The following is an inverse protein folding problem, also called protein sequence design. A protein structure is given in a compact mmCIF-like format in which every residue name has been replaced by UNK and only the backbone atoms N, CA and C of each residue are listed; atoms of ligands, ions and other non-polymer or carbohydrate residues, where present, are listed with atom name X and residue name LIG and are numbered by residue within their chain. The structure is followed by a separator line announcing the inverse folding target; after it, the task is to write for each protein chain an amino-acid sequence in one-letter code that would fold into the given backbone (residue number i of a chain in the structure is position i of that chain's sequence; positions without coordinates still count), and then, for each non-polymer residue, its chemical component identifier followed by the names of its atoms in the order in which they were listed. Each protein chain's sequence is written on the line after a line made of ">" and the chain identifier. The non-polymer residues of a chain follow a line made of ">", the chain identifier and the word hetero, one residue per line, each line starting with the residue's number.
data_IF_666010036738
#
_entry.id   IF_666010036738
#
_cell.length_a   1.000
_cell.length_b   1.000
_cell.length_c   1.000
_cell.angle_alpha   90.00
_cell.angle_beta   90.00
_cell.angle_gamma   90.00
#
_symmetry.space_group_name_H-M   'P 1'
#
loop_
_entity.id
_entity.type
_entity.pdbx_description
1 polymer ?
#
# COMPACT_ATOMS: atom_id res chain seq x y z
N UNK A 1 17.72 -21.82 -59.32
CA UNK A 1 18.66 -21.47 -58.68
C UNK A 1 18.48 -20.47 -57.64
N UNK A 2 17.61 -20.61 -56.49
CA UNK A 2 17.29 -19.51 -55.77
C UNK A 2 17.47 -20.07 -54.48
N UNK A 3 17.99 -19.79 -53.43
CA UNK A 3 18.57 -19.89 -52.00
C UNK A 3 18.11 -18.26 -51.47
N UNK A 4 16.96 -18.16 -50.64
CA UNK A 4 16.97 -17.68 -49.28
C UNK A 4 16.08 -18.14 -48.55
N UNK A 5 16.22 -18.01 -47.04
CA UNK A 5 15.97 -18.53 -45.65
C UNK A 5 14.80 -18.28 -44.87
N UNK A 6 14.17 -18.68 -44.39
CA UNK A 6 13.09 -18.70 -43.84
C UNK A 6 12.92 -17.55 -42.92
N UNK A 7 11.88 -16.67 -42.66
CA UNK A 7 11.55 -15.45 -41.86
C UNK A 7 10.76 -16.35 -40.81
N UNK A 8 11.09 -16.05 -39.52
CA UNK A 8 10.93 -16.53 -38.01
C UNK A 8 10.00 -15.50 -37.87
N UNK A 9 8.92 -15.93 -37.47
CA UNK A 9 7.81 -14.97 -36.56
C UNK A 9 8.77 -14.79 -35.19
N UNK A 10 8.76 -13.14 -34.94
CA UNK A 10 8.78 -12.68 -33.60
C UNK A 10 7.75 -13.07 -32.83
N UNK A 11 7.90 -14.16 -31.86
CA UNK A 11 6.94 -14.40 -30.84
C UNK A 11 7.80 -13.52 -29.71
N UNK A 12 6.60 -12.05 -29.89
CA UNK A 12 6.75 -10.99 -28.76
C UNK A 12 6.36 -12.14 -27.19
N UNK A 13 7.17 -12.62 -26.83
CA UNK A 13 6.95 -12.77 -24.93
C UNK A 13 6.64 -11.32 -24.46
N UNK A 14 5.27 -11.12 -24.59
CA UNK A 14 5.44 -10.30 -23.99
C UNK A 14 4.99 -10.95 -22.25
N UNK A 15 6.20 -10.67 -21.50
CA UNK A 15 5.80 -11.28 -20.12
C UNK A 15 4.25 -10.80 -19.45
N UNK A 16 3.47 -11.57 -19.27
CA UNK A 16 1.96 -11.22 -18.87
C UNK A 16 2.39 -11.35 -17.43
N UNK A 17 2.26 -10.27 -16.74
CA UNK A 17 2.08 -10.10 -15.35
C UNK A 17 0.59 -10.42 -15.23
N UNK A 18 0.34 -11.29 -13.95
CA UNK A 18 -0.57 -11.79 -14.27
C UNK A 18 -2.21 -10.72 -13.92
N UNK A 19 -2.70 -10.54 -14.86
CA UNK A 19 -3.52 -9.80 -15.25
C UNK A 19 -4.57 -9.23 -14.18
N UNK A 20 -4.63 -8.35 -12.97
CA UNK A 20 -5.07 -8.50 -11.90
C UNK A 20 -5.92 -7.06 -12.11
N UNK A 21 -7.35 -7.71 -12.50
CA UNK A 21 -7.84 -6.75 -12.99
C UNK A 21 -8.51 -5.72 -11.89
N UNK A 22 -8.01 -4.18 -11.77
CA UNK A 22 -8.20 -3.15 -10.75
C UNK A 22 -9.73 -2.93 -11.00
N UNK A 23 -10.16 -2.70 -10.33
CA UNK A 23 -11.47 -2.13 -9.37
C UNK A 23 -11.45 -0.93 -8.80
N UNK A 24 -11.89 0.01 -9.42
CA UNK A 24 -12.02 1.56 -8.33
C UNK A 24 -12.88 1.34 -7.13
N UNK A 25 -12.77 1.50 -6.20
CA UNK A 25 -13.47 1.67 -4.99
C UNK A 25 -13.42 3.62 -4.61
N UNK A 26 -14.58 3.96 -4.81
CA UNK A 26 -15.09 5.24 -4.42
C UNK A 26 -15.81 5.20 -3.10
N UNK A 27 -15.81 6.19 -2.14
CA UNK A 27 -16.22 6.28 -1.02
C UNK A 27 -17.09 7.83 -0.39
N UNK A 28 -18.00 8.24 -1.64
CA UNK A 28 -18.25 9.75 -1.87
C UNK A 28 -18.73 10.09 0.02
N UNK A 29 -19.13 9.36 0.94
CA UNK A 29 -19.61 9.65 2.13
C UNK A 29 -18.49 10.68 3.10
N UNK A 30 -17.01 9.84 2.37
CA UNK A 30 -15.57 10.26 3.18
C UNK A 30 -14.77 10.94 1.97
N UNK A 31 -15.29 10.96 0.80
CA UNK A 31 -14.81 11.74 -0.01
C UNK A 31 -13.36 11.26 -0.57
N UNK A 32 -12.99 10.00 -0.63
CA UNK A 32 -11.64 9.50 -1.50
C UNK A 32 -12.36 7.77 -1.94
N UNK A 33 -11.21 8.17 -3.00
CA UNK A 33 -11.09 6.69 -4.08
C UNK A 33 -10.07 6.14 -3.73
N UNK A 34 -9.73 4.78 -4.63
CA UNK A 34 -8.43 4.30 -4.51
C UNK A 34 -8.51 2.84 -5.08
N UNK A 35 -7.60 2.53 -6.26
CA UNK A 35 -7.82 1.59 -6.91
C UNK A 35 -7.29 0.06 -5.99
N UNK A 36 -7.88 -1.04 -6.13
CA UNK A 36 -7.99 -2.70 -5.88
C UNK A 36 -7.95 -3.06 -6.71
N UNK A 37 -7.02 -4.48 -6.38
CA UNK A 37 -7.81 -5.87 -6.81
C UNK A 37 -9.03 -6.54 -6.71
N UNK A 38 -9.80 -6.23 -7.83
CA UNK A 38 -10.86 -7.06 -7.90
C UNK A 38 -11.19 -8.56 -6.75
N UNK A 39 -10.34 -8.63 -7.17
CA UNK A 39 -10.57 -10.46 -6.31
C UNK A 39 -10.65 -9.81 -4.99
N UNK A 40 -10.05 -9.03 -4.38
CA UNK A 40 -10.25 -8.82 -3.17
C UNK A 40 -11.56 -8.77 -2.16
N UNK A 41 -11.91 -9.26 -1.02
CA UNK A 41 -13.25 -9.13 -0.60
C UNK A 41 -13.46 -8.08 0.53
N UNK A 42 -14.75 -7.40 0.66
CA UNK A 42 -14.63 -6.17 1.59
C UNK A 42 -14.69 -7.13 2.65
N UNK A 43 -14.06 -6.58 4.05
CA UNK A 43 -14.71 -6.69 5.01
C UNK A 43 -14.43 -5.86 6.22
N UNK A 44 -15.53 -6.13 6.86
CA UNK A 44 -15.57 -4.80 8.35
C UNK A 44 -15.08 -5.28 9.56
N UNK A 45 -13.89 -4.11 10.01
CA UNK A 45 -13.01 -3.87 11.22
C UNK A 45 -13.73 -2.89 12.13
N UNK A 46 -13.81 -2.82 13.04
CA UNK A 46 -13.68 -1.33 14.06
C UNK A 46 -12.40 -1.09 13.82
N UNK A 47 -13.08 0.34 13.38
CA UNK A 47 -11.61 1.45 13.33
C UNK A 47 -11.28 1.86 11.99
N UNK A 48 -11.45 0.82 11.50
CA UNK A 48 -11.51 1.09 9.99
C UNK A 48 -13.02 1.59 8.68
N UNK A 49 -12.50 2.62 7.98
CA UNK A 49 -13.93 2.85 7.04
C UNK A 49 -14.05 1.81 6.22
N UNK A 50 -12.68 1.28 5.40
CA UNK A 50 -12.79 0.09 5.04
C UNK A 50 -11.91 -0.70 5.06
N UNK A 51 -11.89 -2.15 4.78
CA UNK A 51 -11.13 -3.03 4.39
C UNK A 51 -11.29 -4.08 3.74
N UNK A 52 -10.31 -4.52 2.94
CA UNK A 52 -10.53 -5.08 1.62
C UNK A 52 -9.12 -6.57 2.32
N UNK A 53 -9.58 -7.96 2.08
CA UNK A 53 -8.66 -8.66 2.47
C UNK A 53 -8.43 -9.74 1.33
N UNK A 54 -7.34 -9.66 0.66
CA UNK A 54 -7.33 -11.03 -0.06
C UNK A 54 -7.44 -12.73 0.01
N UNK A 55 -8.72 -13.28 -0.56
CA UNK A 55 -9.36 -14.12 0.02
C UNK A 55 -8.36 -15.72 -0.42
N UNK A 56 -7.60 -15.53 -1.13
CA UNK A 56 -6.36 -16.44 -0.89
C UNK A 56 -5.20 -16.40 -0.20
N UNK A 57 -5.00 -15.35 0.48
CA UNK A 57 -3.93 -15.04 1.46
C UNK A 57 -4.92 -14.07 2.54
N UNK A 58 -5.40 -14.65 3.56
CA UNK A 58 -5.97 -13.92 4.69
C UNK A 58 -5.89 -13.09 5.24
N UNK A 59 -3.98 -12.91 5.55
CA UNK A 59 -3.20 -12.13 5.91
C UNK A 59 -2.52 -10.94 5.24
N UNK A 60 -3.31 -11.05 4.15
CA UNK A 60 -3.22 -9.94 3.66
C UNK A 60 -4.13 -8.82 3.20
N UNK A 61 -3.76 -7.60 3.76
CA UNK A 61 -4.79 -6.67 3.67
C UNK A 61 -4.89 -4.94 3.65
N UNK A 62 -5.64 -4.67 2.35
CA UNK A 62 -5.41 -2.80 2.65
C UNK A 62 -6.64 -2.61 2.66
N UNK A 63 -6.46 -1.42 3.78
CA UNK A 63 -7.68 -0.85 4.17
C UNK A 63 -7.29 0.69 4.67
N UNK A 64 -8.63 1.11 4.48
CA UNK A 64 -8.79 3.25 4.46
C UNK A 64 -9.24 3.11 5.71
N UNK A 65 -8.39 4.04 6.96
CA UNK A 65 -8.79 5.10 8.16
C UNK A 65 -8.90 6.15 8.31
N UNK A 66 -10.24 6.94 8.25
CA UNK A 66 -10.91 8.28 8.48
C UNK A 66 -10.88 8.81 9.86
N UNK A 67 -10.04 9.31 9.96
CA UNK A 67 -10.08 9.96 11.36
C UNK A 67 -10.10 11.82 11.66
N UNK A 68 -11.02 12.24 12.30
CA UNK A 68 -11.07 13.72 12.37
C UNK A 68 -9.87 14.27 13.44
N UNK A 69 -9.08 15.06 12.57
CA UNK A 69 -8.18 15.55 13.08
C UNK A 69 -7.91 17.16 13.55
N UNK A 70 -7.16 18.05 14.67
CA UNK A 70 -6.97 19.36 14.52
C UNK A 70 -6.32 19.99 13.85
N UNK A 71 -5.72 19.36 13.15
CA UNK A 71 -4.39 19.89 12.35
C UNK A 71 -4.61 20.03 11.11
N UNK A 72 -4.82 21.25 10.44
CA UNK A 72 -5.44 21.00 8.45
C UNK A 72 -4.21 20.33 7.81
N UNK A 73 -3.11 20.24 8.22
CA UNK A 73 -2.13 19.54 7.11
C UNK A 73 -1.05 18.74 7.70
N UNK A 74 -0.55 18.11 6.55
CA UNK A 74 0.19 16.69 7.46
C UNK A 74 1.35 17.38 7.93
N UNK A 75 1.97 18.63 7.33
CA UNK A 75 3.31 19.41 7.69
C UNK A 75 3.63 19.67 8.41
N UNK A 76 2.85 19.95 9.22
CA UNK A 76 2.49 20.69 10.64
C UNK A 76 3.14 19.52 11.71
N UNK A 77 2.43 18.22 11.53
CA UNK A 77 3.03 16.79 11.75
C UNK A 77 4.82 16.43 11.91
N UNK A 78 5.15 17.05 10.82
CA UNK A 78 6.76 17.48 10.23
C UNK A 78 6.80 16.70 9.30
N UNK A 79 8.62 17.01 8.37
CA UNK A 79 8.60 16.49 7.40
C UNK A 79 8.33 14.88 7.29
N UNK A 80 8.06 14.07 5.82
CA UNK A 80 8.30 13.05 5.61
C UNK A 80 9.33 12.12 6.61
N UNK A 81 10.66 12.58 6.70
CA UNK A 81 11.23 12.19 7.79
C UNK A 81 11.13 11.87 9.04
N UNK A 82 11.01 13.03 9.57
CA UNK A 82 10.16 13.07 11.07
C UNK A 82 9.18 12.15 11.46
N UNK A 83 8.09 12.08 10.09
CA UNK A 83 7.11 11.45 10.46
C UNK A 83 7.59 9.71 10.16
N UNK A 84 8.11 9.55 9.14
CA UNK A 84 9.10 8.56 8.99
C UNK A 84 9.11 7.75 10.31
N UNK A 85 10.33 8.49 11.21
CA UNK A 85 11.15 8.38 12.60
C UNK A 85 9.79 8.05 13.75
N UNK A 86 8.98 8.91 13.19
CA UNK A 86 7.99 9.02 14.65
C UNK A 86 6.80 7.59 14.11
N UNK A 87 6.50 6.94 12.74
CA UNK A 87 6.20 5.97 12.67
C UNK A 87 6.76 4.87 13.03
N UNK A 88 8.32 4.66 12.79
CA UNK A 88 9.17 3.61 13.04
C UNK A 88 9.13 3.35 14.59
N UNK A 89 9.03 4.81 15.41
CA UNK A 89 9.05 4.46 17.08
C UNK A 89 8.01 3.88 17.51
N UNK A 90 6.57 4.24 16.62
CA UNK A 90 5.32 4.18 17.24
C UNK A 90 5.40 2.55 16.92
N UNK A 91 5.71 2.06 15.75
CA UNK A 91 5.99 0.69 15.77
C UNK A 91 7.19 -0.10 16.35
N UNK A 92 7.91 0.36 16.80
CA UNK A 92 8.96 -0.12 17.87
C UNK A 92 8.72 -0.14 19.77
N UNK A 93 7.77 0.78 19.58
CA UNK A 93 7.00 0.87 21.11
C UNK A 93 5.76 -0.30 20.98
N UNK A 94 5.21 -1.34 20.19
CA UNK A 94 4.50 -2.33 20.20
C UNK A 94 5.03 -3.60 20.84
N UNK A 95 5.09 -3.88 21.89
CA UNK A 95 5.54 -5.24 22.86
C UNK A 95 5.86 -6.24 21.62
N UNK A 96 5.32 -6.70 21.11
CA UNK A 96 5.21 -8.06 20.06
C UNK A 96 6.24 -7.21 18.41
N UNK A 97 6.63 -6.05 18.45
CA UNK A 97 7.76 -5.57 17.56
C UNK A 97 9.28 -5.82 17.89
N UNK A 98 9.68 -6.72 17.56
CA UNK A 98 11.17 -7.02 17.26
C UNK A 98 12.18 -6.16 16.56
N UNK A 99 11.81 -5.63 15.40
CA UNK A 99 12.63 -4.59 14.41
C UNK A 99 11.74 -4.45 13.53
N UNK A 100 12.05 -2.83 13.13
CA UNK A 100 11.50 -2.35 12.03
C UNK A 100 12.63 -1.65 10.92
N UNK A 101 12.24 -1.80 9.81
CA UNK A 101 12.76 -1.13 8.45
C UNK A 101 12.03 -0.16 7.81
N UNK A 102 12.95 0.63 7.68
CA UNK A 102 11.92 1.31 6.54
C UNK A 102 12.63 1.29 4.94
N UNK A 103 11.99 0.86 4.18
CA UNK A 103 11.99 0.22 2.72
C UNK A 103 11.99 1.28 1.70
N UNK A 104 10.94 2.40 2.12
CA UNK A 104 10.83 3.36 1.00
C UNK A 104 10.05 4.50 1.93
N UNK A 105 10.49 5.23 1.78
CA UNK A 105 9.46 6.66 1.97
C UNK A 105 9.43 7.59 0.95
N UNK A 106 7.92 8.06 0.20
CA UNK A 106 7.99 9.21 -0.38
C UNK A 106 6.82 10.16 -0.03
N UNK A 107 7.05 11.62 -0.60
CA UNK A 107 6.19 12.58 -0.69
C UNK A 107 5.78 12.73 -1.52
N UNK A 108 4.31 13.37 -1.96
CA UNK A 108 3.28 13.97 -3.07
C UNK A 108 2.65 15.07 -2.79
N UNK A 109 2.08 15.57 -3.45
CA UNK A 109 1.01 16.39 -3.22
C UNK A 109 0.13 16.09 -4.34
N UNK A 110 -1.54 16.16 -4.05
CA UNK A 110 -2.97 15.82 -4.38
C UNK A 110 -3.10 17.62 -4.64
N UNK A 111 -4.19 17.42 -5.58
CA UNK A 111 -5.16 18.96 -5.76
C UNK A 111 -5.73 19.45 -4.27
N UNK A 112 -5.93 18.47 -3.42
CA UNK A 112 -6.61 18.60 -2.47
C UNK A 112 -5.74 18.59 -0.83
N UNK A 113 -4.70 17.62 -0.79
CA UNK A 113 -3.86 17.60 -0.41
C UNK A 113 -2.78 18.31 -0.26
N UNK A 114 -2.25 19.28 0.28
CA UNK A 114 -0.81 19.74 -0.01
C UNK A 114 0.28 18.75 0.21
N UNK A 115 0.42 17.69 1.01
CA UNK A 115 1.13 16.75 1.68
C UNK A 115 0.37 15.36 1.82
N UNK A 116 1.32 14.45 1.05
CA UNK A 116 0.66 12.56 1.39
C UNK A 116 2.23 12.11 1.38
N UNK A 117 2.28 11.63 2.74
CA UNK A 117 3.26 10.84 2.57
C UNK A 117 3.02 9.30 3.00
N UNK A 118 3.35 8.17 1.58
CA UNK A 118 4.02 7.19 1.07
C UNK A 118 5.45 6.48 2.04
N UNK A 119 4.92 5.45 2.75
CA UNK A 119 6.08 4.69 3.46
C UNK A 119 5.89 3.18 3.40
N UNK A 120 6.90 2.60 3.01
CA UNK A 120 7.27 1.12 2.96
C UNK A 120 8.04 0.72 3.46
N UNK A 121 7.30 -0.16 4.82
CA UNK A 121 8.56 -0.35 5.98
C UNK A 121 8.10 -1.90 6.12
N UNK A 122 9.20 -2.58 6.37
CA UNK A 122 9.34 -4.15 7.22
C UNK A 122 8.91 -3.88 8.80
N UNK A 123 8.24 -5.08 9.27
CA UNK A 123 8.01 -5.06 10.67
C UNK A 123 8.84 -6.50 11.09
N UNK A 124 9.44 -6.78 12.15
CA UNK A 124 9.53 -7.95 12.17
C UNK A 124 9.27 -8.21 13.63
N UNK A 125 8.57 -9.33 13.54
CA UNK A 125 7.53 -9.71 14.94
C UNK A 125 8.05 -11.05 15.59
N UNK A 126 7.41 -11.33 17.11
CA UNK A 126 7.28 -12.81 17.38
C UNK A 126 6.37 -13.50 16.32
N UNK A 127 5.69 -13.25 15.70
CA UNK A 127 5.11 -13.94 14.80
C UNK A 127 5.12 -14.19 13.52
N UNK A 128 6.20 -13.41 13.11
CA UNK A 128 6.65 -13.26 11.81
C UNK A 128 6.92 -12.23 11.25
N UNK A 129 7.45 -12.01 9.91
CA UNK A 129 7.26 -10.86 9.42
C UNK A 129 6.83 -10.43 8.80
N UNK A 130 6.25 -9.24 8.73
CA UNK A 130 5.38 -7.89 7.76
C UNK A 130 5.94 -6.78 6.90
N UNK A 131 5.25 -6.66 5.75
CA UNK A 131 5.60 -5.53 4.99
C UNK A 131 4.90 -5.11 5.07
N UNK A 132 4.34 -3.39 5.45
CA UNK A 132 3.23 -2.67 5.45
C UNK A 132 3.56 -1.39 4.63
N UNK A 133 2.63 -1.08 3.80
CA UNK A 133 2.78 -0.18 2.75
C UNK A 133 2.04 0.99 3.47
N UNK A 134 1.76 1.94 3.88
CA UNK A 134 1.31 3.01 4.41
C UNK A 134 1.10 4.29 3.92
N UNK A 135 -0.06 4.93 3.20
CA UNK A 135 -0.53 6.19 2.50
C UNK A 135 -1.31 6.99 3.60
N UNK A 136 -0.47 8.44 4.04
CA UNK A 136 -1.12 9.28 4.98
C UNK A 136 -1.38 10.19 4.65
N UNK A 137 -2.55 10.94 4.38
CA UNK A 137 -2.76 12.37 4.10
C UNK A 137 -3.82 13.53 4.94
N UNK A 138 -3.55 14.38 5.38
CA UNK A 138 -4.56 15.12 5.42
C UNK A 138 -5.05 16.12 4.70
N UNK A 139 -6.75 16.45 4.71
CA UNK A 139 -7.45 16.71 3.52
C UNK A 139 -8.66 17.62 4.85
N UNK A 140 -9.20 18.54 4.56
CA UNK A 140 -10.20 19.64 5.76
C UNK A 140 -10.18 19.17 6.73
N UNK A 141 -8.91 19.10 7.68
CA UNK A 141 -9.25 18.71 9.20
C UNK A 141 -9.43 16.74 9.36
N UNK A 142 -9.64 16.06 8.28
CA UNK A 142 -9.43 14.82 8.40
C UNK A 142 -7.93 14.18 8.08
N UNK A 143 -7.98 13.21 8.36
CA UNK A 143 -6.42 11.98 8.55
C UNK A 143 -7.25 10.85 7.67
N UNK A 144 -6.46 10.70 6.31
CA UNK A 144 -6.64 9.72 5.56
C UNK A 144 -5.26 8.62 6.17
N UNK A 145 -5.51 7.26 6.33
CA UNK A 145 -4.69 6.60 6.63
C UNK A 145 -4.97 5.28 5.44
N UNK A 146 -4.44 4.94 5.06
CA UNK A 146 -4.52 3.60 3.87
C UNK A 146 -3.13 2.66 4.09
N UNK A 147 -3.61 2.08 4.76
CA UNK A 147 -2.50 0.52 5.42
C UNK A 147 -2.93 -0.50 4.79
N UNK A 148 -1.78 -1.12 3.88
CA UNK A 148 -1.21 -2.19 3.21
C UNK A 148 0.07 -3.30 4.40
N UNK A 149 -1.08 -4.60 4.48
CA UNK A 149 -0.04 -5.49 5.24
C UNK A 149 -0.09 -6.51 4.46
N UNK A 150 1.43 -6.82 4.28
CA UNK A 150 1.70 -8.45 3.66
C UNK A 150 2.43 -9.23 4.71
N UNK A 151 1.65 -10.18 4.94
CA UNK A 151 2.45 -11.05 5.96
C UNK A 151 3.70 -12.08 4.86
N UNK A 152 4.85 -11.61 5.21
CA UNK A 152 5.99 -12.64 4.62
C UNK A 152 6.38 -13.65 5.56
N UNK A 153 6.58 -14.93 4.60
CA UNK A 153 7.13 -16.20 5.30
C UNK A 153 7.99 -16.31 6.73
N UNK A 154 8.39 -17.06 7.23
CA UNK A 154 9.64 -17.15 7.97
C UNK A 154 10.96 -17.13 7.17
N UNK A 155 10.93 -17.22 5.97
CA UNK A 155 11.81 -17.13 5.05
C UNK A 155 12.62 -15.97 5.22
N UNK A 156 14.33 -15.48 4.94
CA UNK A 156 14.73 -14.52 4.96
C UNK A 156 14.32 -13.13 3.96
N UNK A 157 13.76 -13.68 3.17
CA UNK A 157 13.41 -12.62 2.16
C UNK A 157 11.68 -13.03 1.60
N UNK A 158 10.82 -11.69 1.34
CA UNK A 158 9.34 -12.05 0.84
C UNK A 158 9.86 -12.85 -0.54
N UNK A 159 8.63 -13.92 -0.67
CA UNK A 159 8.53 -14.19 -1.77
C UNK A 159 8.31 -13.51 -2.92
N UNK A 160 8.68 -14.06 -4.39
CA UNK A 160 7.94 -13.23 -5.30
C UNK A 160 6.47 -13.39 -5.40
N UNK A 161 5.77 -13.49 -4.85
CA UNK A 161 4.56 -13.77 -4.90
C UNK A 161 3.83 -12.34 -3.45
N UNK A 162 4.52 -12.19 -2.63
CA UNK A 162 4.40 -11.34 -1.87
C UNK A 162 5.20 -10.09 -2.37
N UNK A 163 6.48 -9.93 -2.85
CA UNK A 163 6.49 -8.83 -3.39
C UNK A 163 5.59 -8.06 -4.80
N UNK A 164 5.25 -9.31 -5.35
CA UNK A 164 3.93 -8.99 -6.30
C UNK A 164 2.54 -8.00 -5.27
N UNK A 165 2.35 -8.76 -4.62
CA UNK A 165 1.30 -8.13 -3.69
C UNK A 165 1.68 -6.87 -2.95
N UNK A 166 2.91 -6.51 -2.65
CA UNK A 166 3.05 -5.33 -1.97
C UNK A 166 3.22 -4.56 -3.33
N UNK A 167 3.29 -4.49 -4.37
CA UNK A 167 3.55 -3.86 -5.45
C UNK A 167 1.95 -3.12 -6.38
N UNK A 168 0.83 -4.57 -6.06
CA UNK A 168 -0.20 -4.37 -5.98
C UNK A 168 -0.76 -3.40 -5.08
N UNK A 169 -0.40 -3.21 -4.21
CA UNK A 169 -0.82 -1.60 -2.51
C UNK A 169 0.18 -1.45 -2.91
N UNK A 170 1.11 -1.12 -3.52
CA UNK A 170 1.69 0.47 -4.00
C UNK A 170 1.16 0.87 -4.93
N UNK A 171 0.39 0.16 -5.81
CA UNK A 171 -0.78 0.96 -7.13
C UNK A 171 -1.33 1.45 -6.51
N UNK A 172 -2.22 0.77 -5.37
CA UNK A 172 -3.45 1.02 -4.54
C UNK A 172 -3.30 2.45 -3.91
N UNK A 173 -2.32 2.33 -2.95
CA UNK A 173 -1.60 3.76 -2.46
C UNK A 173 -1.31 4.72 -3.45
N UNK A 174 -0.90 4.37 -4.52
CA UNK A 174 -0.51 5.37 -5.84
C UNK A 174 -1.57 6.37 -6.45
N UNK A 175 -2.77 5.85 -6.57
CA UNK A 175 -4.28 5.54 -7.05
C UNK A 175 -4.95 6.08 -6.32
N UNK A 176 -4.70 6.66 -5.01
CA UNK A 176 -5.20 7.46 -3.88
C UNK A 176 -5.36 8.55 -4.45
N UNK A 177 -6.76 9.20 -4.35
CA UNK A 177 -7.63 10.60 -4.35
C UNK A 177 -8.60 10.93 -3.25
N UNK A 178 -8.29 12.44 -2.92
CA UNK A 178 -9.16 12.52 -1.90
C UNK A 178 -9.71 13.91 -2.53
N UNK A 179 -11.28 14.09 -2.48
CA UNK A 179 -12.15 14.90 -3.45
C UNK A 179 -12.27 15.93 -2.31
#
# INVERSE_FOLDING_TARGET
>A
MFVLPAAFPEDSVATTLPSTDFTTYANPAQNYSFQRPESWEQVEKAGADVLFRDPIKKSSTLGMTVLPVMVPTLDTFGSLEVVAEKLVAAEKAKESTLSVKMLSQQQRETPLASAVYDFVYEVDSTRGRKQIVNCVAIVRSKLYILNGNVSCGKETACGEEQVATVELMKHAAESLKIE
#
